data_IF_949886089264
#
_entry.id   IF_949886089264
#
_cell.length_a   1.000
_cell.length_b   1.000
_cell.length_c   1.000
_cell.angle_alpha   90.00
_cell.angle_beta   90.00
_cell.angle_gamma   90.00
#
_symmetry.space_group_name_H-M   'P 1'
#
loop_
_entity.id
_entity.type
_entity.pdbx_description
1 polymer ?
#
# COMPACT_ATOMS: atom_id res chain seq x y z
N UNK A 1 12.20 35.75 -40.94
CA UNK A 1 10.88 35.55 -40.26
C UNK A 1 9.92 34.43 -40.61
N UNK A 2 10.22 33.27 -40.11
CA UNK A 2 8.41 32.63 -40.06
C UNK A 2 8.41 31.68 -38.83
N UNK A 3 7.83 32.39 -38.01
CA UNK A 3 7.58 32.25 -36.67
C UNK A 3 6.42 30.61 -36.90
N UNK A 4 6.67 29.40 -36.54
CA UNK A 4 5.89 28.76 -36.45
C UNK A 4 5.97 28.01 -35.68
N UNK A 5 5.61 28.83 -34.35
CA UNK A 5 4.87 28.62 -32.84
C UNK A 5 3.53 27.75 -33.35
N UNK A 6 3.61 26.37 -33.64
CA UNK A 6 2.57 24.90 -33.90
C UNK A 6 2.42 24.63 -32.87
N UNK A 7 1.55 25.62 -31.53
CA UNK A 7 1.12 24.65 -30.17
C UNK A 7 0.32 23.36 -30.64
N UNK A 8 1.21 22.33 -29.92
CA UNK A 8 0.98 21.18 -29.80
C UNK A 8 -0.17 20.97 -29.04
N UNK A 9 -1.86 20.81 -29.22
CA UNK A 9 -2.46 20.43 -28.34
C UNK A 9 -2.38 18.99 -27.81
N UNK A 10 -1.85 18.83 -26.72
CA UNK A 10 -1.46 17.63 -26.25
C UNK A 10 -2.95 17.28 -24.96
N UNK A 11 -3.27 16.29 -24.41
CA UNK A 11 -4.04 16.07 -23.52
C UNK A 11 -3.04 14.90 -22.81
N UNK A 12 -3.07 15.42 -21.19
CA UNK A 12 -2.13 14.44 -20.29
C UNK A 12 -3.26 14.06 -19.67
N UNK A 13 -2.99 12.73 -19.26
CA UNK A 13 -3.90 11.58 -18.79
C UNK A 13 -3.00 11.21 -17.41
N UNK A 14 -3.16 11.61 -16.22
CA UNK A 14 -2.89 10.94 -14.69
C UNK A 14 -2.07 9.55 -15.49
N UNK A 15 -1.34 8.85 -14.55
CA UNK A 15 -1.07 7.68 -14.62
C UNK A 15 -2.07 6.87 -13.79
N UNK A 16 -2.56 7.09 -12.57
CA UNK A 16 -3.39 6.45 -12.25
C UNK A 16 -4.65 6.09 -12.75
N UNK A 17 -4.99 7.64 -13.36
CA UNK A 17 -6.43 6.96 -14.18
C UNK A 17 -5.96 6.07 -15.67
N UNK A 18 -4.76 6.46 -16.41
CA UNK A 18 -4.29 5.49 -17.47
C UNK A 18 -4.67 4.22 -16.96
N UNK A 19 -3.77 3.77 -15.40
CA UNK A 19 -4.08 1.94 -14.92
C UNK A 19 -5.28 1.74 -14.52
N UNK A 20 -6.09 2.80 -13.86
CA UNK A 20 -7.75 2.35 -13.96
C UNK A 20 -8.62 2.02 -15.13
N UNK A 21 -8.31 2.76 -16.12
CA UNK A 21 -9.17 2.67 -17.40
C UNK A 21 -8.55 1.21 -18.28
N UNK A 22 -7.62 0.75 -17.78
CA UNK A 22 -6.53 -0.60 -18.15
C UNK A 22 -6.83 -1.96 -17.61
N UNK A 23 -8.25 -1.59 -16.32
CA UNK A 23 -8.43 -2.33 -15.68
C UNK A 23 -7.46 -3.02 -14.77
N UNK A 24 -6.34 -2.29 -14.46
CA UNK A 24 -5.28 -3.06 -13.45
C UNK A 24 -4.86 -2.47 -12.48
N UNK A 25 -5.28 -1.30 -12.06
CA UNK A 25 -5.72 -0.24 -10.65
C UNK A 25 -6.46 -1.11 -10.05
N UNK A 26 -6.14 -1.20 -8.26
CA UNK A 26 -6.81 -1.49 -7.57
C UNK A 26 -6.49 -0.96 -6.16
N UNK A 27 -7.63 -1.07 -5.58
CA UNK A 27 -7.33 -0.27 -3.90
C UNK A 27 -8.00 -1.49 -3.13
N UNK A 28 -7.46 -1.24 -1.84
CA UNK A 28 -8.37 -1.84 -0.84
C UNK A 28 -7.58 -1.61 0.93
N UNK A 29 -8.00 -2.00 1.87
CA UNK A 29 -7.53 -1.71 2.95
C UNK A 29 -7.78 -2.99 4.00
N UNK A 30 -7.05 -3.26 5.20
CA UNK A 30 -6.96 -4.11 6.43
C UNK A 30 -8.46 -3.64 6.43
N UNK A 31 -8.95 -4.62 7.37
CA UNK A 31 -9.71 -4.43 8.57
C UNK A 31 -9.16 -3.62 9.79
N UNK A 32 -9.57 -3.20 10.41
CA UNK A 32 -9.20 -2.43 11.88
C UNK A 32 -8.14 -3.30 12.96
N UNK A 33 -6.91 -3.14 12.61
CA UNK A 33 -5.46 -3.77 13.06
C UNK A 33 -5.18 -2.88 14.64
N UNK A 34 -5.07 -3.73 15.80
CA UNK A 34 -5.11 -3.19 16.75
C UNK A 34 -3.42 -3.54 17.38
N UNK A 35 -2.98 -2.06 17.85
CA UNK A 35 -1.77 -1.83 18.31
C UNK A 35 -1.69 -1.58 20.02
N UNK A 36 -0.22 -2.04 20.99
CA UNK A 36 -0.57 -1.53 21.62
C UNK A 36 0.08 -2.43 23.12
N UNK A 37 0.22 -2.01 24.52
CA UNK A 37 1.12 -2.78 25.26
C UNK A 37 2.33 -3.40 24.71
N UNK A 38 2.59 -2.77 24.45
CA UNK A 38 4.56 -3.26 23.45
C UNK A 38 4.01 -4.24 22.47
N UNK A 39 3.17 -4.44 22.05
CA UNK A 39 2.85 -5.48 20.81
C UNK A 39 2.44 -4.24 19.48
N UNK A 40 2.87 -4.72 18.49
CA UNK A 40 2.65 -3.59 17.21
C UNK A 40 1.69 -4.71 16.29
N UNK A 41 1.49 -3.61 14.91
CA UNK A 41 0.85 -4.60 13.81
C UNK A 41 1.26 -3.65 12.79
N UNK A 42 0.96 -4.12 11.65
CA UNK A 42 1.05 -4.18 9.88
C UNK A 42 0.28 -4.38 9.00
N UNK A 43 0.25 -3.74 7.82
CA UNK A 43 -0.42 -4.21 6.96
C UNK A 43 0.75 -4.10 5.66
N UNK A 44 0.60 -4.84 4.74
CA UNK A 44 1.27 -4.61 3.50
C UNK A 44 0.74 -5.42 2.17
N UNK A 45 1.47 -4.89 1.04
CA UNK A 45 1.38 -5.06 -0.44
C UNK A 45 2.07 -6.43 -0.64
N UNK A 46 1.14 -7.62 -0.53
CA UNK A 46 2.39 -8.77 -0.70
C UNK A 46 2.44 -9.49 -1.89
N UNK A 47 3.35 -9.55 -3.22
CA UNK A 47 3.43 -9.42 -4.40
C UNK A 47 3.80 -11.49 -4.38
N UNK A 48 2.80 -12.41 -4.54
CA UNK A 48 3.16 -13.52 -4.22
C UNK A 48 4.62 -14.30 -5.31
N UNK A 49 4.79 -15.19 -4.79
CA UNK A 49 5.96 -15.70 -5.81
C UNK A 49 4.74 -16.40 -7.37
N UNK A 50 5.59 -16.64 -8.41
CA UNK A 50 5.20 -16.67 -9.74
C UNK A 50 4.09 -15.58 -10.01
N UNK A 51 3.42 -15.05 -9.52
CA UNK A 51 2.79 -13.94 -9.72
C UNK A 51 2.40 -13.89 -11.12
N UNK A 52 3.55 -13.19 -11.94
CA UNK A 52 4.11 -12.86 -13.19
C UNK A 52 3.94 -11.04 -13.77
N UNK A 53 3.13 -10.53 -12.75
CA UNK A 53 3.41 -9.28 -12.36
C UNK A 53 4.00 -8.57 -11.22
N UNK A 54 4.55 -7.24 -11.89
CA UNK A 54 4.78 -6.21 -10.88
C UNK A 54 4.15 -5.52 -10.36
N UNK A 55 4.08 -5.44 -8.72
CA UNK A 55 3.44 -4.42 -7.95
C UNK A 55 4.42 -2.89 -8.17
N UNK A 56 3.15 -1.95 -8.54
CA UNK A 56 3.54 -0.59 -8.24
C UNK A 56 2.70 0.19 -7.57
N UNK A 57 3.11 0.16 -6.60
CA UNK A 57 2.60 1.17 -5.11
C UNK A 57 2.17 2.72 -5.66
N UNK A 58 1.11 2.65 -5.49
CA UNK A 58 0.72 3.69 -5.92
C UNK A 58 0.49 5.33 -5.19
N UNK A 59 -0.24 4.28 -3.86
CA UNK A 59 -0.64 5.34 -2.84
C UNK A 59 -0.96 4.54 -1.63
N UNK A 60 -0.38 5.19 -0.51
CA UNK A 60 -1.33 4.24 0.98
C UNK A 60 -1.68 5.29 1.76
N UNK A 61 -2.90 5.21 2.51
CA UNK A 61 -2.91 5.99 3.85
C UNK A 61 -2.63 4.97 4.84
N UNK A 62 -2.71 5.63 6.31
CA UNK A 62 -2.79 4.74 7.45
C UNK A 62 -3.49 5.95 8.63
N UNK A 63 -4.28 5.31 8.97
CA UNK A 63 -5.59 5.92 9.73
C UNK A 63 -5.42 5.77 11.17
N UNK A 64 -5.31 6.63 12.38
CA UNK A 64 -5.12 6.46 13.41
C UNK A 64 -6.88 6.72 14.04
N UNK A 65 -6.91 5.95 14.70
CA UNK A 65 -8.61 6.25 15.62
C UNK A 65 -8.06 6.56 16.93
N UNK A 66 -7.43 6.56 17.57
CA UNK A 66 -6.81 6.67 18.60
C UNK A 66 -6.63 8.28 19.40
N UNK A 67 -6.45 8.81 20.50
CA UNK A 67 -5.55 10.30 20.72
C UNK A 67 -4.50 10.32 21.40
N UNK A 68 -3.96 8.96 20.74
CA UNK A 68 -2.11 9.32 21.28
C UNK A 68 -1.77 8.64 19.54
N UNK A 69 -0.35 9.94 19.36
CA UNK A 69 0.33 9.55 18.00
C UNK A 69 1.25 8.20 17.80
N UNK A 70 1.45 7.49 16.85
CA UNK A 70 2.37 6.12 16.23
C UNK A 70 3.31 6.91 15.59
N UNK A 71 4.20 5.44 15.49
CA UNK A 71 5.48 5.76 14.33
C UNK A 71 4.91 4.70 13.76
N UNK A 72 4.68 4.84 12.33
CA UNK A 72 4.96 3.90 11.18
C UNK A 72 6.06 3.91 10.31
N UNK A 73 6.67 2.90 10.27
CA UNK A 73 8.10 2.29 9.68
C UNK A 73 7.23 2.00 8.35
N UNK A 74 8.07 2.23 7.15
CA UNK A 74 7.80 1.32 5.81
C UNK A 74 9.71 0.93 5.51
N UNK A 75 8.87 0.00 5.25
CA UNK A 75 9.71 -1.53 5.15
C UNK A 75 9.45 -2.08 3.22
N UNK A 76 10.85 -1.85 2.80
CA UNK A 76 10.85 -2.72 1.58
C UNK A 76 11.59 -4.32 1.88
N UNK A 77 10.44 -5.60 1.48
CA UNK A 77 10.99 -6.71 1.49
C UNK A 77 11.33 -7.00 2.82
N UNK A 78 10.77 -6.73 3.71
CA UNK A 78 10.93 -7.10 5.09
C UNK A 78 9.95 -8.44 5.14
N UNK A 79 10.50 -9.26 6.31
CA UNK A 79 9.78 -10.53 6.75
C UNK A 79 8.79 -9.93 8.02
N UNK A 80 7.60 -9.49 8.49
CA UNK A 80 7.20 -8.86 9.55
C UNK A 80 6.59 -10.03 10.47
N UNK A 81 6.41 -9.96 11.69
CA UNK A 81 6.53 -10.93 12.42
C UNK A 81 4.75 -11.59 12.72
N UNK A 82 4.26 -12.30 13.36
CA UNK A 82 2.99 -12.61 13.46
C UNK A 82 2.26 -13.66 12.36
N UNK A 83 1.19 -14.16 12.48
CA UNK A 83 0.58 -14.85 11.49
C UNK A 83 -0.11 -14.13 10.71
N UNK A 84 0.26 -13.55 9.52
CA UNK A 84 -0.49 -13.08 8.14
C UNK A 84 -2.08 -13.28 8.00
N UNK A 85 -3.17 -12.42 7.89
CA UNK A 85 -4.40 -12.37 7.52
C UNK A 85 -4.53 -11.66 6.40
N UNK A 86 -5.32 -12.22 5.21
CA UNK A 86 -5.17 -11.76 3.96
C UNK A 86 -6.43 -10.67 4.01
N UNK A 87 -6.43 -9.38 3.69
CA UNK A 87 -7.93 -8.91 3.62
C UNK A 87 -8.81 -9.05 2.31
N UNK A 88 -9.91 -9.23 2.90
CA UNK A 88 -11.52 -9.69 1.28
C UNK A 88 -11.74 -7.98 1.18
N UNK A 89 -10.74 -6.88 2.05
CA UNK A 89 -11.56 -5.59 1.25
C UNK A 89 -10.80 -4.90 0.02
N UNK A 90 -10.38 -5.39 -1.20
CA UNK A 90 -10.42 -5.50 -2.49
C UNK A 90 -10.98 -5.28 -3.62
N UNK A 91 -10.35 -4.12 -4.11
CA UNK A 91 -11.08 -4.19 -5.86
C UNK A 91 -10.70 -3.52 -6.76
N UNK A 92 -10.98 -4.05 -8.12
CA UNK A 92 -11.04 -3.15 -8.92
C UNK A 92 -11.11 -1.49 -8.71
N UNK A 93 -10.38 -0.70 -9.12
CA UNK A 93 -11.09 1.10 -8.61
C UNK A 93 -11.50 1.47 -9.85
N UNK A 94 -11.67 0.74 -11.41
CA UNK A 94 -12.65 0.83 -12.48
C UNK A 94 -13.57 -0.57 -12.38
N UNK A 95 -14.90 0.00 -11.58
CA UNK A 95 -16.28 -0.58 -11.36
C UNK A 95 -16.87 -0.88 -13.02
N UNK A 96 -16.42 0.02 -13.60
CA UNK A 96 -17.67 0.24 -15.25
C UNK A 96 -16.85 -1.03 -16.19
N UNK A 97 -15.97 -1.49 -15.65
CA UNK A 97 -15.01 -3.13 -16.25
C UNK A 97 -15.55 -4.42 -16.02
N UNK A 98 -16.24 -5.06 -16.80
CA UNK A 98 -16.72 -6.51 -16.57
C UNK A 98 -16.25 -7.71 -17.91
N UNK A 99 -15.76 -8.51 -16.85
CA UNK A 99 -16.07 -9.11 -15.70
C UNK A 99 -15.12 -7.37 -14.75
N UNK A 100 -15.54 -7.57 -13.48
CA UNK A 100 -14.28 -7.08 -12.80
C UNK A 100 -13.22 -7.80 -12.51
N UNK A 101 -11.96 -7.23 -13.17
CA UNK A 101 -10.60 -7.45 -12.76
C UNK A 101 -10.24 -7.84 -11.23
N UNK A 102 -9.34 -9.15 -11.05
CA UNK A 102 -9.15 -9.33 -9.73
C UNK A 102 -7.88 -9.32 -9.51
N UNK A 103 -6.80 -8.97 -8.60
CA UNK A 103 -5.38 -8.36 -8.50
C UNK A 103 -4.94 -9.84 -7.44
N UNK A 104 -3.40 -9.88 -8.85
CA UNK A 104 -2.32 -10.84 -7.80
C UNK A 104 -1.91 -11.02 -6.86
N UNK A 105 -1.38 -9.34 -6.30
CA UNK A 105 -1.11 -8.83 -5.08
C UNK A 105 -2.25 -8.74 -4.00
N UNK A 106 -1.87 -9.27 -2.94
CA UNK A 106 -2.69 -9.58 -1.59
C UNK A 106 -2.11 -8.26 -0.50
N UNK A 107 -3.60 -7.62 -0.21
CA UNK A 107 -3.11 -6.78 1.47
C UNK A 107 -3.33 -7.85 2.14
N UNK A 108 -1.93 -8.14 3.19
CA UNK A 108 -1.88 -9.13 4.55
C UNK A 108 -1.66 -8.18 5.59
N UNK A 109 -1.56 -8.93 6.83
CA UNK A 109 -1.88 -7.63 7.31
C UNK A 109 -1.76 -8.32 9.05
N UNK A 110 -0.75 -8.16 9.74
CA UNK A 110 -1.69 -8.69 11.43
C UNK A 110 -1.55 -8.24 12.49
N UNK A 111 -2.06 -8.29 13.72
CA UNK A 111 -2.33 -7.21 14.98
C UNK A 111 -1.70 -7.77 15.86
N UNK A 112 -1.42 -7.18 17.64
CA UNK A 112 -0.85 -7.50 18.40
C UNK A 112 0.39 -8.63 18.23
N UNK A 113 1.13 -8.05 17.51
CA UNK A 113 2.50 -8.94 16.79
C UNK A 113 3.61 -8.83 18.01
N UNK A 114 4.45 -9.41 18.08
CA UNK A 114 5.72 -8.98 19.09
C UNK A 114 7.06 -9.27 18.17
N UNK A 115 8.17 -8.33 18.48
CA UNK A 115 9.14 -7.89 17.98
C UNK A 115 8.86 -7.15 16.37
N UNK A 116 9.91 -6.93 15.65
CA UNK A 116 9.91 -5.94 14.49
C UNK A 116 10.46 -7.11 13.20
N UNK A 117 10.00 -6.19 12.26
CA UNK A 117 10.40 -6.75 10.50
C UNK A 117 11.95 -7.40 10.66
N UNK A 118 11.81 -8.32 9.87
CA UNK A 118 13.65 -9.14 9.75
C UNK A 118 14.11 -8.92 8.42
N UNK A 119 15.02 -8.64 8.02
CA UNK A 119 15.38 -8.46 6.29
C UNK A 119 14.84 -7.41 5.58
N UNK A 120 15.06 -7.28 4.94
CA UNK A 120 14.34 -5.48 4.07
C UNK A 120 15.43 -4.52 4.53
N UNK A 121 14.62 -3.33 4.14
CA UNK A 121 15.03 -2.23 4.78
C UNK A 121 14.22 -1.07 4.67
N UNK A 122 14.72 -0.87 6.07
CA UNK A 122 13.33 0.52 6.71
C UNK A 122 13.93 1.70 5.99
N UNK A 123 13.14 2.03 5.14
CA UNK A 123 13.64 3.16 3.94
C UNK A 123 13.16 4.30 4.41
N UNK A 124 11.64 4.77 5.44
CA UNK A 124 11.86 5.46 6.19
C UNK A 124 10.57 5.14 6.93
N UNK A 125 10.54 6.33 7.67
CA UNK A 125 9.44 6.78 9.46
C UNK A 125 8.13 7.75 9.04
N UNK A 126 7.17 7.55 9.42
CA UNK A 126 6.13 8.64 9.34
C UNK A 126 5.90 8.50 10.57
N UNK A 127 5.64 9.48 11.60
CA UNK A 127 4.32 10.14 12.87
C UNK A 127 3.27 10.44 11.90
N UNK A 128 2.45 9.00 12.76
CA UNK A 128 0.67 9.05 12.40
C UNK A 128 0.02 10.58 13.51
N UNK A 129 0.00 11.37 13.36
CA UNK A 129 -1.39 12.29 14.35
C UNK A 129 -2.01 11.26 14.85
N UNK A 130 -2.78 12.03 16.17
CA UNK A 130 -4.19 11.10 16.80
C UNK A 130 -5.29 11.52 15.50
N UNK A 131 -6.33 10.75 15.70
CA UNK A 131 -7.59 10.86 15.30
C UNK A 131 -7.48 11.40 13.77
N UNK A 132 -6.69 10.87 12.85
CA UNK A 132 -5.73 11.38 11.52
C UNK A 132 -6.08 10.53 10.52
N UNK A 133 -5.87 10.41 9.37
CA UNK A 133 -4.90 10.00 8.34
C UNK A 133 -4.04 10.65 7.54
N UNK A 134 -2.83 9.57 7.74
CA UNK A 134 -1.60 9.67 6.92
C UNK A 134 -2.02 9.26 5.76
N UNK A 135 -1.44 10.17 4.54
CA UNK A 135 -1.84 9.67 3.31
C UNK A 135 -0.29 10.11 2.21
N UNK A 136 -0.25 9.36 1.37
CA UNK A 136 1.53 9.54 0.47
C UNK A 136 0.97 8.60 -0.78
N UNK A 137 1.25 9.72 -1.95
CA UNK A 137 1.07 9.31 -2.89
C UNK A 137 2.88 9.10 -3.60
N UNK A 138 2.95 7.81 -3.92
CA UNK A 138 4.06 7.37 -4.45
C UNK A 138 4.03 7.45 -6.44
N UNK A 139 2.98 7.31 -7.05
CA UNK A 139 2.90 7.51 -8.44
C UNK A 139 3.08 6.31 -9.34
N UNK A 140 3.43 5.56 -8.06
CA UNK A 140 3.66 3.86 -8.96
C UNK A 140 5.42 4.00 -8.66
N UNK A 141 6.53 4.58 -8.14
CA UNK A 141 7.64 4.99 -7.96
C UNK A 141 8.22 3.73 -7.37
N UNK A 142 7.63 2.87 -6.42
CA UNK A 142 7.89 1.77 -5.63
C UNK A 142 7.28 0.58 -6.42
N UNK A 143 8.57 -0.38 -6.97
CA UNK A 143 7.93 -1.49 -7.76
C UNK A 143 8.45 -2.43 -7.40
N UNK A 144 7.88 -4.04 -6.72
CA UNK A 144 7.69 -5.10 -6.18
C UNK A 144 7.85 -6.03 -7.62
N UNK A 145 8.53 -6.67 -7.83
CA UNK A 145 8.73 -7.92 -8.70
C UNK A 145 7.82 -9.44 -7.81
N UNK A 146 7.70 -10.26 -8.26
CA UNK A 146 7.14 -11.67 -7.38
C UNK A 146 7.86 -11.76 -6.74
N UNK A 147 7.31 -12.09 -5.29
CA UNK A 147 8.16 -12.84 -4.53
C UNK A 147 8.32 -11.46 -3.47
N UNK A 148 8.58 -10.31 -3.69
CA UNK A 148 8.82 -8.70 -2.77
C UNK A 148 7.64 -8.23 -2.56
N UNK A 149 7.56 -7.86 -1.50
CA UNK A 149 6.58 -7.14 -0.71
C UNK A 149 6.84 -5.24 -0.20
N UNK A 150 5.70 -4.54 0.00
CA UNK A 150 5.71 -3.31 0.38
C UNK A 150 5.51 -3.54 2.07
N UNK A 151 5.55 -2.99 2.97
CA UNK A 151 5.07 -3.30 4.24
C UNK A 151 5.46 -2.16 5.32
N UNK A 152 4.02 -1.72 6.32
CA UNK A 152 3.44 -0.48 6.84
C UNK A 152 3.79 -1.21 7.56
N UNK A 153 4.50 -1.37 8.91
CA UNK A 153 4.59 -1.54 10.12
C UNK A 153 4.70 -0.61 11.10
N UNK A 154 3.32 -0.16 12.33
CA UNK A 154 3.14 0.40 13.12
C UNK A 154 3.70 -0.17 14.40
N UNK A 155 4.73 0.57 14.87
CA UNK A 155 4.82 0.75 16.12
C UNK A 155 3.98 1.08 17.37
N UNK A 156 3.96 0.27 18.25
CA UNK A 156 3.01 0.29 19.65
C UNK A 156 3.97 1.57 20.56
N UNK A 157 3.53 2.99 20.82
CA UNK A 157 3.27 3.54 21.38
C UNK A 157 3.06 2.80 22.92
N UNK A 158 3.94 3.12 23.93
CA UNK A 158 3.60 2.24 25.15
C UNK A 158 2.66 2.32 25.66
N UNK A 159 1.58 1.50 26.55
CA UNK A 159 0.88 1.43 27.78
C UNK A 159 -0.91 1.52 26.95
N UNK A 160 -1.34 2.06 26.14
CA UNK A 160 -2.30 1.98 25.62
C UNK A 160 -2.86 1.46 24.73
N UNK A 161 -3.66 1.20 23.87
CA UNK A 161 -4.05 -0.17 22.85
C UNK A 161 -5.11 0.96 21.76
N UNK A 162 -4.03 1.03 20.55
CA UNK A 162 -4.65 1.96 19.48
C UNK A 162 -5.57 0.85 17.80
N UNK A 163 -6.16 1.30 17.91
CA UNK A 163 -6.90 1.05 16.66
C UNK A 163 -6.50 1.92 15.66
N UNK A 164 -5.94 1.59 14.05
CA UNK A 164 -5.95 2.12 12.83
C UNK A 164 -6.14 0.56 11.87
N UNK A 165 -5.86 1.32 11.02
CA UNK A 165 -6.50 1.03 9.70
C UNK A 165 -5.37 1.85 8.34
N UNK A 166 -5.22 0.58 7.70
CA UNK A 166 -3.77 0.81 6.25
C UNK A 166 -4.91 0.41 5.12
N UNK A 167 -4.67 1.38 4.37
CA UNK A 167 -5.10 1.45 3.07
C UNK A 167 -4.34 1.58 1.90
N UNK A 168 -4.65 1.13 0.85
CA UNK A 168 -3.31 0.89 -0.82
C UNK A 168 -3.92 1.10 -1.94
N UNK A 169 -3.53 1.85 -2.49
CA UNK A 169 -3.85 2.30 -4.27
C UNK A 169 -2.22 2.03 -4.46
N UNK A 170 -2.65 0.58 -5.90
CA UNK A 170 -1.22 0.29 -6.65
C UNK A 170 -2.59 -0.57 -8.52
N UNK A 171 -1.45 -0.74 -8.64
CA UNK A 171 -1.23 -0.99 -9.73
C UNK A 171 -0.72 -2.16 -10.08
N UNK A 172 -1.01 -2.89 -11.12
CA UNK A 172 -0.22 -4.82 -11.53
C UNK A 172 0.04 -4.38 -13.24
N UNK A 173 1.37 -4.64 -13.48
CA UNK A 173 1.87 -4.68 -15.03
C UNK A 173 2.11 -6.01 -14.69
N UNK A 174 2.00 -6.86 -16.00
CA UNK A 174 2.80 -7.85 -16.74
C UNK A 174 3.76 -8.21 -17.00
N UNK A 175 4.40 -8.95 -16.69
CA UNK A 175 5.84 -9.51 -17.23
C UNK A 175 6.16 -10.07 -18.57
N UNK A 176 6.42 -8.98 -19.56
CA UNK A 176 6.07 -9.74 -20.52
C UNK A 176 7.60 -10.42 -21.17
N UNK A 177 7.53 -11.88 -21.25
CA UNK A 177 8.51 -12.68 -21.44
C UNK A 177 8.98 -12.31 -22.55
#
# INVERSE_FOLDING_TARGET
MKNHDRFIKAVNIPNPLYQSIQGRYFVGQTEPICLGKGKNAWGSLSNPHYSNVDLYVNAFTITNHSNQPFVAEIWFNAIPPGNAMISKNVTSANQAISPLPKPEVKIEFAELVSGFPKQGVNVFKRIVPPQSTLVSDEDGKFIFPSGESFVIFLVSPNDEYIEAEVAFGWFEKKIKK
#
